data_IF_146891616424
#
_entry.id   IF_146891616424
#
_cell.length_a   1.000
_cell.length_b   1.000
_cell.length_c   1.000
_cell.angle_alpha   90.00
_cell.angle_beta   90.00
_cell.angle_gamma   90.00
#
_symmetry.space_group_name_H-M   'P 1'
#
loop_
_entity.id
_entity.type
_entity.pdbx_description
1 polymer ?
#
# COMPACT_ATOMS: atom_id res chain seq x y z
N UNK A 1 -2.65 19.35 -87.50
CA UNK A 1 -1.25 18.18 -86.84
C UNK A 1 -1.32 19.33 -85.50
N UNK A 2 -1.65 19.15 -84.71
CA UNK A 2 -1.39 19.59 -83.54
C UNK A 2 -0.99 18.93 -82.51
N UNK A 3 0.46 18.61 -82.40
CA UNK A 3 0.70 17.27 -81.03
C UNK A 3 0.86 18.45 -79.91
N UNK A 4 0.08 18.34 -78.74
CA UNK A 4 -0.15 19.07 -77.52
C UNK A 4 0.73 18.00 -76.56
N UNK A 5 2.07 18.66 -75.71
CA UNK A 5 2.72 18.58 -74.76
C UNK A 5 2.36 18.55 -73.58
N UNK A 6 1.86 17.01 -73.09
CA UNK A 6 1.72 17.79 -71.27
C UNK A 6 2.72 17.29 -70.64
N UNK A 7 2.74 17.83 -69.67
CA UNK A 7 3.82 18.25 -68.27
C UNK A 7 3.86 17.02 -67.34
N UNK A 8 4.59 16.32 -67.36
CA UNK A 8 4.81 15.24 -66.22
C UNK A 8 5.13 15.65 -65.15
N UNK A 9 4.07 15.44 -63.89
CA UNK A 9 4.26 15.88 -62.55
C UNK A 9 5.42 15.42 -61.78
N UNK A 10 6.12 15.74 -61.59
CA UNK A 10 7.33 14.39 -60.44
C UNK A 10 6.94 14.85 -58.94
N UNK A 11 6.41 13.66 -58.45
CA UNK A 11 6.22 13.67 -57.32
C UNK A 11 7.10 13.63 -56.13
N UNK A 12 7.57 14.92 -55.21
CA UNK A 12 8.78 14.20 -54.40
C UNK A 12 7.67 13.76 -52.94
N UNK A 13 7.93 12.38 -53.35
CA UNK A 13 7.97 11.34 -52.11
C UNK A 13 8.84 12.29 -50.89
N UNK A 14 8.21 12.75 -49.81
CA UNK A 14 8.90 13.01 -48.58
C UNK A 14 8.81 11.77 -47.57
N UNK A 15 9.54 11.02 -47.61
CA UNK A 15 9.90 10.05 -46.62
C UNK A 15 10.08 10.74 -45.08
N UNK A 16 8.71 11.14 -44.37
CA UNK A 16 9.22 11.37 -43.31
C UNK A 16 10.02 10.02 -42.29
N UNK A 17 11.50 9.84 -41.95
CA UNK A 17 11.73 9.25 -41.20
C UNK A 17 11.37 9.71 -39.70
N UNK A 18 10.38 8.75 -38.87
CA UNK A 18 9.83 8.81 -37.80
C UNK A 18 11.72 8.12 -36.83
N UNK A 19 11.91 9.51 -36.15
CA UNK A 19 13.43 9.00 -35.27
C UNK A 19 12.80 9.00 -34.13
N UNK A 20 12.47 7.14 -33.86
CA UNK A 20 11.77 7.00 -32.23
C UNK A 20 13.39 7.14 -31.65
N UNK A 21 12.97 8.17 -30.64
CA UNK A 21 14.31 8.52 -29.64
C UNK A 21 13.87 7.36 -28.90
N UNK A 22 15.01 6.96 -28.82
CA UNK A 22 15.60 5.68 -27.90
C UNK A 22 14.91 5.93 -25.88
N UNK A 23 13.57 5.52 -25.97
CA UNK A 23 13.47 5.85 -24.31
C UNK A 23 15.03 5.36 -23.70
N UNK A 24 15.06 6.27 -22.77
CA UNK A 24 16.72 6.31 -21.67
C UNK A 24 15.67 4.90 -20.81
N UNK A 25 16.40 4.30 -20.60
CA UNK A 25 16.69 3.20 -19.87
C UNK A 25 16.14 3.88 -18.15
N UNK A 26 15.21 3.43 -17.25
CA UNK A 26 14.08 4.28 -16.39
C UNK A 26 15.57 4.05 -15.72
N UNK A 27 15.72 5.64 -14.25
CA UNK A 27 16.61 5.32 -13.41
C UNK A 27 16.39 4.10 -12.45
N UNK A 28 16.36 3.64 -11.77
CA UNK A 28 16.76 2.40 -10.89
C UNK A 28 17.19 2.86 -9.21
N UNK A 29 16.64 2.55 -8.22
CA UNK A 29 16.91 2.71 -7.14
C UNK A 29 17.14 1.23 -6.73
N UNK A 30 18.19 0.85 -6.18
CA UNK A 30 18.78 -0.77 -5.29
C UNK A 30 19.30 -0.95 -3.71
N UNK A 31 18.51 -1.68 -3.59
CA UNK A 31 18.80 -1.71 -1.80
C UNK A 31 19.14 -3.52 -1.99
N UNK A 32 20.19 -3.59 -0.98
CA UNK A 32 21.01 -5.04 -0.39
C UNK A 32 20.28 -5.66 0.44
N UNK A 33 20.03 -6.63 0.14
CA UNK A 33 19.05 -7.63 1.04
C UNK A 33 19.59 -8.89 1.24
N UNK A 34 19.62 -9.58 2.43
CA UNK A 34 20.10 -11.05 2.49
C UNK A 34 20.00 -12.19 1.45
N UNK A 35 19.00 -12.03 0.74
CA UNK A 35 18.69 -12.53 -0.30
C UNK A 35 18.70 -12.44 -2.03
N UNK A 36 19.87 -11.03 -1.57
CA UNK A 36 20.13 -10.33 -3.25
C UNK A 36 19.34 -9.24 -3.31
N UNK A 37 20.09 -8.17 -4.14
CA UNK A 37 19.57 -7.17 -4.48
C UNK A 37 18.03 -6.77 -4.59
N UNK A 38 17.43 -5.83 -4.45
CA UNK A 38 15.94 -5.42 -4.63
C UNK A 38 16.37 -4.05 -5.12
N UNK A 39 15.60 -4.57 -6.42
CA UNK A 39 16.01 -3.01 -7.52
C UNK A 39 14.56 -2.61 -7.57
N UNK A 40 14.10 -1.35 -8.30
CA UNK A 40 13.24 -0.74 -7.76
C UNK A 40 13.45 0.31 -9.13
N UNK A 41 12.52 -0.31 -10.39
CA UNK A 41 12.62 0.92 -11.51
C UNK A 41 11.31 2.36 -11.07
N UNK A 42 12.05 3.42 -11.34
CA UNK A 42 11.53 4.63 -10.91
C UNK A 42 10.83 5.43 -11.73
N UNK A 43 9.72 6.17 -12.09
CA UNK A 43 8.85 6.49 -12.98
C UNK A 43 9.86 7.41 -13.28
N UNK A 44 9.02 7.64 -14.98
CA UNK A 44 10.08 8.41 -15.73
C UNK A 44 8.53 9.40 -16.31
N UNK A 45 8.34 10.55 -15.53
CA UNK A 45 7.25 11.75 -15.63
C UNK A 45 7.99 12.55 -16.13
N UNK A 46 7.35 13.32 -17.63
CA UNK A 46 7.42 14.57 -18.35
C UNK A 46 7.26 15.98 -17.16
N UNK A 47 8.80 16.23 -17.51
CA UNK A 47 8.44 17.79 -16.38
C UNK A 47 7.54 18.84 -16.53
N UNK A 48 6.50 18.83 -17.78
CA UNK A 48 5.80 19.88 -17.78
C UNK A 48 4.57 19.75 -16.76
N UNK A 49 4.17 21.21 -16.43
CA UNK A 49 3.43 21.08 -14.79
C UNK A 49 2.07 21.59 -15.80
N UNK A 50 1.30 21.30 -14.95
CA UNK A 50 -0.43 21.65 -14.62
C UNK A 50 -0.93 21.82 -13.17
N UNK A 51 -0.83 23.26 -12.99
CA UNK A 51 -1.52 23.82 -11.83
C UNK A 51 -3.04 23.65 -11.85
N UNK A 52 -3.14 23.08 -10.42
CA UNK A 52 -4.75 23.34 -10.61
C UNK A 52 -5.39 24.43 -10.85
N UNK A 53 -4.81 24.86 -10.04
CA UNK A 53 -6.03 26.67 -10.57
C UNK A 53 -6.04 27.07 -11.81
N UNK A 54 -5.26 26.68 -12.60
CA UNK A 54 -5.29 26.76 -14.07
C UNK A 54 -6.69 26.22 -14.76
N UNK A 55 -6.89 24.96 -13.76
CA UNK A 55 -8.43 24.24 -14.36
C UNK A 55 -9.15 24.29 -13.16
N UNK A 56 -9.64 25.26 -13.09
CA UNK A 56 -10.57 26.19 -12.04
C UNK A 56 -10.48 25.28 -10.50
N UNK A 57 -9.41 24.96 -10.16
CA UNK A 57 -8.85 24.06 -8.47
C UNK A 57 -9.52 22.57 -8.97
N UNK A 58 -9.74 22.39 -9.98
CA UNK A 58 -10.07 20.34 -10.27
C UNK A 58 -8.81 19.74 -10.51
N UNK A 59 -8.59 19.09 -9.36
CA UNK A 59 -7.19 18.00 -9.56
C UNK A 59 -7.59 17.09 -10.81
N UNK A 60 -8.84 16.29 -10.67
CA UNK A 60 -8.84 15.27 -12.02
C UNK A 60 -9.12 16.07 -13.19
N UNK A 61 -9.69 17.18 -13.37
CA UNK A 61 -9.92 18.51 -14.62
C UNK A 61 -7.76 18.50 -15.16
N UNK A 62 -6.85 18.92 -14.26
CA UNK A 62 -5.34 19.21 -14.38
C UNK A 62 -4.61 17.55 -14.85
N UNK A 63 -5.16 16.78 -14.06
CA UNK A 63 -4.80 15.36 -13.98
C UNK A 63 -5.21 14.54 -15.51
N UNK A 64 -6.58 15.21 -16.41
CA UNK A 64 -7.46 14.79 -17.77
C UNK A 64 -6.06 15.21 -18.54
N UNK A 65 -6.17 16.78 -18.07
CA UNK A 65 -5.15 17.66 -19.03
C UNK A 65 -3.81 17.02 -19.16
N UNK A 66 -2.82 16.43 -17.96
CA UNK A 66 -1.87 16.11 -18.04
C UNK A 66 -1.79 14.71 -18.74
N UNK A 67 -2.71 14.00 -18.20
CA UNK A 67 -2.80 12.39 -19.13
C UNK A 67 -2.84 12.84 -21.13
N UNK A 68 -3.52 13.64 -21.02
CA UNK A 68 -3.72 13.91 -22.60
C UNK A 68 -2.44 14.94 -23.31
N UNK A 69 -1.64 15.20 -22.65
CA UNK A 69 -0.27 15.83 -22.94
C UNK A 69 0.80 14.93 -23.08
N UNK A 70 0.33 13.66 -22.86
CA UNK A 70 1.34 12.53 -22.67
C UNK A 70 2.39 12.12 -20.88
N UNK A 71 1.96 13.02 -19.81
CA UNK A 71 1.98 12.82 -18.78
C UNK A 71 2.85 14.28 -18.19
N UNK A 72 2.85 14.16 -17.16
CA UNK A 72 3.65 15.95 -15.95
C UNK A 72 3.50 15.58 -14.91
N UNK A 73 3.28 17.02 -14.19
CA UNK A 73 3.43 16.83 -12.80
C UNK A 73 1.47 17.79 -12.79
N UNK A 74 0.79 17.53 -12.09
CA UNK A 74 -0.30 17.86 -11.28
C UNK A 74 0.34 18.46 -10.28
N UNK A 75 -0.16 19.97 -10.25
CA UNK A 75 0.72 20.81 -8.89
C UNK A 75 -0.34 21.64 -8.39
N UNK A 76 -0.07 20.85 -6.88
CA UNK A 76 -1.25 21.90 -5.67
C UNK A 76 -0.58 22.66 -5.54
N UNK A 77 -0.74 24.03 -5.44
CA UNK A 77 0.35 25.11 -5.05
C UNK A 77 -0.19 25.43 -3.65
N UNK A 78 0.64 26.41 -3.04
CA UNK A 78 0.37 26.34 -1.86
C UNK A 78 -0.74 27.03 -1.14
N UNK A 79 -1.32 26.51 -0.40
CA UNK A 79 -2.66 27.14 -0.12
C UNK A 79 -3.77 25.74 0.59
N UNK A 80 -4.99 25.90 0.80
CA UNK A 80 -5.69 25.05 0.95
C UNK A 80 -6.52 24.82 0.33
N UNK A 81 -6.56 23.22 -0.34
CA UNK A 81 -7.71 22.95 -1.68
C UNK A 81 -8.46 21.58 -1.53
N UNK A 82 -9.70 21.94 -1.46
CA UNK A 82 -10.47 20.90 -1.42
C UNK A 82 -10.86 20.06 -2.73
N UNK A 83 -10.90 18.36 -2.59
CA UNK A 83 -10.93 17.09 -3.28
C UNK A 83 -12.64 17.42 -2.84
N UNK A 84 -13.73 17.62 -4.03
CA UNK A 84 -15.03 16.88 -3.79
C UNK A 84 -15.07 15.65 -4.52
N UNK A 85 -13.96 14.35 -3.75
CA UNK A 85 -14.27 13.56 -4.32
C UNK A 85 -12.37 13.00 -5.01
N UNK A 86 -12.59 11.33 -5.19
CA UNK A 86 -10.89 10.82 -5.64
C UNK A 86 -10.34 12.04 -6.20
N UNK A 87 -8.83 11.59 -5.88
CA UNK A 87 -7.48 12.01 -7.53
C UNK A 87 -7.77 10.46 -8.31
N UNK A 88 -8.26 10.96 -9.23
CA UNK A 88 -7.88 9.61 -9.72
C UNK A 88 -7.00 9.81 -11.31
N UNK A 89 -5.85 8.92 -10.61
CA UNK A 89 -4.38 9.17 -11.59
C UNK A 89 -4.48 8.43 -12.67
N UNK A 90 -3.31 9.10 -13.58
CA UNK A 90 -3.43 8.21 -15.14
C UNK A 90 -1.82 7.93 -15.03
N UNK A 91 -1.56 7.26 -16.23
CA UNK A 91 -0.22 6.75 -16.46
C UNK A 91 0.65 8.05 -16.92
N UNK A 92 1.59 7.87 -16.81
CA UNK A 92 2.98 9.18 -17.05
C UNK A 92 2.69 10.43 -16.40
N UNK A 93 2.06 10.42 -14.62
CA UNK A 93 1.72 11.62 -14.31
C UNK A 93 2.16 11.90 -12.91
N UNK A 94 2.30 12.71 -12.04
CA UNK A 94 2.36 12.67 -10.77
C UNK A 94 1.46 13.72 -10.09
N UNK A 95 0.98 13.74 -8.62
CA UNK A 95 0.78 14.46 -8.08
C UNK A 95 1.97 15.60 -6.99
N UNK A 96 1.99 16.95 -7.49
CA UNK A 96 3.11 17.19 -6.95
C UNK A 96 2.20 18.40 -5.95
N UNK A 97 2.57 18.18 -4.71
CA UNK A 97 2.40 19.07 -3.60
C UNK A 97 3.20 20.32 -3.10
N UNK A 98 2.99 21.64 -3.79
CA UNK A 98 3.98 22.61 -3.47
C UNK A 98 4.22 22.53 -1.88
N UNK A 99 5.44 23.47 -1.28
CA UNK A 99 5.63 23.86 0.38
C UNK A 99 4.42 24.76 0.50
N UNK A 100 3.71 24.27 1.39
CA UNK A 100 2.46 24.81 2.10
C UNK A 100 1.50 24.33 1.61
N UNK A 101 1.29 23.47 0.37
CA UNK A 101 0.15 23.18 -0.16
C UNK A 101 -0.65 21.80 1.13
N UNK A 102 -2.06 21.85 0.50
CA UNK A 102 -2.56 21.30 1.69
C UNK A 102 -3.92 20.62 0.23
N UNK A 103 -4.49 19.16 0.33
CA UNK A 103 -5.01 19.30 -0.39
C UNK A 103 -5.97 18.38 0.55
N UNK A 104 -7.20 18.96 0.93
CA UNK A 104 -8.18 18.48 1.49
C UNK A 104 -9.36 17.36 0.95
N UNK A 105 -9.70 16.27 1.07
CA UNK A 105 -10.76 15.51 1.17
C UNK A 105 -12.12 15.66 1.34
N UNK A 106 -13.07 15.32 0.84
CA UNK A 106 -14.78 15.56 1.64
C UNK A 106 -14.74 13.99 2.29
N UNK A 107 -15.59 13.90 3.04
CA UNK A 107 -15.94 13.32 3.65
C UNK A 107 -17.87 12.52 3.42
N UNK A 108 -17.96 13.37 2.04
CA UNK A 108 -19.01 12.57 1.90
C UNK A 108 -19.03 11.36 1.02
N UNK A 109 -19.24 10.22 1.84
CA UNK A 109 -19.25 8.82 0.58
C UNK A 109 -19.79 8.98 -0.73
N UNK A 110 -20.81 9.91 -0.65
CA UNK A 110 -21.55 10.10 -2.46
C UNK A 110 -20.36 10.93 -3.23
N UNK A 111 -19.64 11.15 -2.82
CA UNK A 111 -18.41 11.97 -3.85
C UNK A 111 -17.48 10.84 -4.03
N UNK A 112 -17.50 9.65 -3.74
CA UNK A 112 -16.38 8.06 -4.62
C UNK A 112 -17.43 7.58 -4.73
N UNK A 113 -18.30 7.72 -5.17
CA UNK A 113 -19.37 6.87 -6.25
C UNK A 113 -18.80 7.40 -7.86
N UNK A 114 -18.67 6.54 -8.66
CA UNK A 114 -19.30 5.32 -8.42
C UNK A 114 -18.16 4.51 -8.24
N UNK A 115 -18.76 3.09 -7.40
CA UNK A 115 -17.78 1.84 -6.84
C UNK A 115 -16.92 1.65 -7.72
N UNK A 116 -15.39 1.40 -7.18
CA UNK A 116 -14.38 1.45 -8.01
C UNK A 116 -13.63 -0.37 -7.74
N UNK A 117 -12.93 -1.33 -8.63
CA UNK A 117 -12.37 -2.37 -7.89
C UNK A 117 -11.46 -1.81 -7.07
N UNK A 118 -11.67 -2.49 -5.41
CA UNK A 118 -10.82 -2.34 -4.64
C UNK A 118 -10.71 -3.50 -3.59
N UNK A 119 -10.09 -3.30 -2.42
CA UNK A 119 -10.23 -4.43 -1.49
C UNK A 119 -10.68 -3.99 -0.10
N UNK A 120 -11.60 -4.79 0.48
CA UNK A 120 -11.65 -5.17 1.76
C UNK A 120 -10.49 -5.81 2.90
N UNK A 121 -10.08 -5.82 3.81
CA UNK A 121 -8.88 -6.44 4.42
C UNK A 121 -9.17 -7.85 3.75
N UNK A 122 -8.43 -7.72 2.42
CA UNK A 122 -7.81 -9.12 1.87
C UNK A 122 -8.46 -9.54 0.91
N UNK A 123 -9.83 -8.84 0.95
CA UNK A 123 -10.46 -9.31 -0.16
C UNK A 123 -11.24 -8.42 -1.28
N UNK A 124 -11.11 -8.88 -2.59
CA UNK A 124 -11.47 -8.45 -3.70
C UNK A 124 -13.04 -7.87 -3.69
N UNK A 125 -13.04 -6.48 -3.55
CA UNK A 125 -14.73 -5.91 -3.91
C UNK A 125 -14.83 -5.04 -4.51
N UNK A 126 -15.80 -4.35 -5.10
CA UNK A 126 -16.78 -3.36 -5.22
C UNK A 126 -16.62 -2.32 -4.56
N UNK A 127 -16.05 -1.29 -3.83
CA UNK A 127 -16.52 -0.20 -2.93
C UNK A 127 -16.65 1.49 -3.30
N UNK A 128 -16.76 1.97 -2.33
CA UNK A 128 -16.13 3.43 -2.58
C UNK A 128 -14.55 3.36 -3.22
N UNK A 129 -14.79 4.62 -3.61
CA UNK A 129 -13.31 4.94 -4.19
C UNK A 129 -12.35 5.44 -3.05
N UNK A 130 -10.50 4.75 -2.91
CA UNK A 130 -9.85 5.28 -2.16
C UNK A 130 -9.91 6.78 -2.60
N UNK A 131 -9.42 7.66 -1.76
CA UNK A 131 -9.28 9.24 -1.82
C UNK A 131 -8.48 9.32 -2.75
N UNK A 132 -7.00 8.94 -2.81
CA UNK A 132 -6.25 8.86 -4.15
C UNK A 132 -5.98 7.72 -4.73
N UNK A 133 -6.29 7.50 -6.03
CA UNK A 133 -6.61 6.33 -6.64
C UNK A 133 -5.79 5.83 -7.98
N UNK A 134 -5.15 4.63 -7.82
CA UNK A 134 -4.77 4.31 -9.31
C UNK A 134 -4.46 2.99 -9.48
N UNK A 135 -5.59 2.74 -10.64
CA UNK A 135 -5.61 1.24 -11.10
C UNK A 135 -4.85 1.07 -12.87
N UNK A 136 -4.12 0.07 -12.11
CA UNK A 136 -3.46 -0.38 -13.91
C UNK A 136 -2.47 0.68 -14.42
N UNK A 137 -2.41 1.83 -13.69
CA UNK A 137 -1.33 2.75 -14.25
C UNK A 137 0.07 2.53 -13.77
N UNK A 138 0.86 2.95 -14.81
CA UNK A 138 2.32 2.95 -14.95
C UNK A 138 3.00 4.08 -14.86
N UNK A 139 4.63 4.41 -14.44
CA UNK A 139 4.74 5.49 -14.03
C UNK A 139 4.14 6.87 -13.57
N UNK A 140 3.47 6.41 -11.93
CA UNK A 140 3.30 7.19 -11.54
C UNK A 140 4.13 8.00 -9.91
N UNK A 141 3.45 9.33 -9.87
CA UNK A 141 3.90 9.84 -8.38
C UNK A 141 3.39 11.00 -7.55
N UNK A 142 3.21 10.75 -6.53
CA UNK A 142 3.05 11.19 -5.57
C UNK A 142 4.38 12.38 -4.73
N UNK A 143 4.61 13.41 -5.05
CA UNK A 143 6.01 14.08 -4.82
C UNK A 143 5.54 15.73 -3.64
N UNK A 144 6.67 16.02 -3.54
CA UNK A 144 6.89 17.41 -2.81
C UNK A 144 6.56 17.44 -0.78
N UNK A 145 6.62 18.38 -0.78
CA UNK A 145 6.32 18.75 0.65
C UNK A 145 5.32 19.33 1.21
N UNK A 146 4.01 19.31 0.95
CA UNK A 146 2.55 19.69 0.72
C UNK A 146 2.41 18.04 1.78
N UNK A 147 0.63 18.68 1.97
CA UNK A 147 -0.16 17.64 2.85
C UNK A 147 -1.52 17.24 2.37
N UNK A 148 -1.63 15.78 2.40
CA UNK A 148 -3.01 15.02 1.95
C UNK A 148 -3.91 15.08 3.30
N UNK A 149 -4.94 15.56 3.45
CA UNK A 149 -5.43 15.92 4.97
C UNK A 149 -7.05 15.62 4.35
N UNK A 150 -7.56 14.55 5.05
CA UNK A 150 -8.76 13.67 4.61
C UNK A 150 -9.82 14.46 5.61
N UNK A 151 -11.03 14.72 5.29
CA UNK A 151 -11.98 15.56 6.49
C UNK A 151 -12.41 13.79 7.05
N UNK A 152 -12.27 14.16 8.22
CA UNK A 152 -12.79 12.91 8.59
C UNK A 152 -14.34 12.49 9.62
N UNK A 153 -14.80 13.38 9.90
CA UNK A 153 -16.24 12.80 10.63
C UNK A 153 -16.83 11.81 10.37
N UNK A 154 -17.16 11.72 8.89
CA UNK A 154 -18.18 10.69 8.26
C UNK A 154 -17.26 9.77 8.85
N UNK A 155 -15.85 9.06 8.15
CA UNK A 155 -14.87 8.05 8.32
C UNK A 155 -14.64 7.84 9.83
N UNK A 156 -14.64 8.57 10.89
CA UNK A 156 -14.65 8.40 12.51
C UNK A 156 -15.57 7.56 12.86
N UNK A 157 -17.07 8.26 12.35
CA UNK A 157 -18.30 7.53 12.62
C UNK A 157 -18.62 6.14 12.15
N UNK A 158 -17.77 5.91 10.97
CA UNK A 158 -18.36 4.55 10.26
C UNK A 158 -17.24 3.89 10.85
N UNK A 159 -16.22 3.76 11.59
CA UNK A 159 -15.32 3.20 12.60
C UNK A 159 -16.22 1.97 13.26
N UNK A 160 -17.91 2.38 13.57
CA UNK A 160 -18.79 1.73 14.56
C UNK A 160 -19.08 0.35 13.01
N UNK A 161 -19.04 -0.64 13.71
CA UNK A 161 -19.77 -1.96 12.55
C UNK A 161 -21.01 -2.11 12.62
N UNK A 162 -22.13 -1.52 12.28
CA UNK A 162 -23.38 -1.88 12.41
C UNK A 162 -23.72 -3.07 12.19
N UNK A 163 -24.63 -3.86 12.39
CA UNK A 163 -25.13 -5.29 11.94
C UNK A 163 -25.14 -5.52 10.22
N UNK A 164 -25.22 -4.09 9.51
CA UNK A 164 -25.23 -4.20 8.51
C UNK A 164 -23.79 -4.69 7.54
N UNK A 165 -22.75 -4.26 8.59
CA UNK A 165 -21.46 -4.45 8.46
C UNK A 165 -21.28 -5.80 8.37
N UNK A 166 -21.64 -6.54 9.38
CA UNK A 166 -21.81 -8.21 9.70
C UNK A 166 -22.40 -8.36 8.50
N UNK A 167 -23.39 -8.29 8.25
CA UNK A 167 -24.29 -8.85 7.19
C UNK A 167 -23.67 -9.01 5.24
N UNK A 168 -23.16 -7.75 5.05
CA UNK A 168 -22.29 -7.44 4.22
C UNK A 168 -20.58 -8.41 4.43
N UNK A 169 -20.30 -8.56 5.19
CA UNK A 169 -18.97 -8.90 5.43
C UNK A 169 -19.22 -10.69 5.05
N UNK A 170 -20.20 -11.23 5.37
CA UNK A 170 -20.92 -12.58 5.22
C UNK A 170 -20.90 -12.62 4.23
N UNK A 171 -21.70 -11.87 3.19
CA UNK A 171 -21.96 -11.52 1.82
C UNK A 171 -20.50 -11.86 0.85
N UNK A 172 -19.99 -10.84 1.02
CA UNK A 172 -18.45 -10.54 0.81
C UNK A 172 -17.23 -12.19 0.81
N UNK A 173 -17.65 -12.67 1.93
CA UNK A 173 -16.94 -13.77 1.78
C UNK A 173 -17.68 -15.34 1.06
N UNK A 174 -18.89 -15.39 1.48
CA UNK A 174 -20.24 -15.98 -0.02
C UNK A 174 -19.51 -15.68 -0.78
N UNK A 175 -19.64 -14.47 -1.58
CA UNK A 175 -18.99 -14.22 -3.22
C UNK A 175 -17.58 -14.62 -3.19
N UNK A 176 -16.23 -14.32 -2.43
CA UNK A 176 -14.90 -15.43 -2.33
C UNK A 176 -15.58 -16.69 -2.48
N UNK A 177 -16.29 -17.18 -2.00
CA UNK A 177 -15.65 -18.49 -1.92
C UNK A 177 -16.61 -19.51 -2.67
N UNK A 178 -17.53 -18.56 -3.91
CA UNK A 178 -18.27 -19.07 -4.88
C UNK A 178 -17.30 -18.17 -6.18
N UNK A 179 -16.24 -17.92 -5.83
CA UNK A 179 -15.45 -17.12 -6.72
C UNK A 179 -16.96 -15.95 -7.91
N UNK A 180 -17.48 -15.68 -7.37
CA UNK A 180 -18.36 -14.82 -7.90
C UNK A 180 -17.61 -13.59 -8.44
N UNK A 181 -17.83 -12.72 -9.70
CA UNK A 181 -17.13 -11.52 -10.46
C UNK A 181 -16.84 -10.61 -9.87
N UNK A 182 -15.47 -10.24 -9.49
CA UNK A 182 -15.44 -9.04 -8.87
C UNK A 182 -15.95 -7.89 -8.74
N UNK A 183 -16.54 -7.54 -9.85
CA UNK A 183 -17.37 -6.88 -10.10
C UNK A 183 -19.03 -6.80 -9.79
N UNK A 184 -19.37 -7.97 -9.53
CA UNK A 184 -20.71 -8.36 -8.60
C UNK A 184 -20.58 -8.40 -7.23
N UNK A 185 -19.04 -7.88 -6.59
CA UNK A 185 -18.83 -7.92 -5.24
C UNK A 185 -19.35 -6.86 -4.44
N UNK A 186 -20.38 -5.82 -4.95
CA UNK A 186 -20.83 -4.38 -4.49
C UNK A 186 -20.99 -4.35 -2.99
N UNK A 187 -20.24 -3.56 -1.83
CA UNK A 187 -20.30 -3.72 -0.95
C UNK A 187 -20.67 -2.77 -0.49
N UNK A 188 -20.99 -1.52 -0.79
CA UNK A 188 -21.66 -0.52 -0.76
C UNK A 188 -23.12 -0.46 -0.60
N UNK A 189 -23.80 -1.64 -1.25
CA UNK A 189 -25.43 -1.92 -1.54
C UNK A 189 -26.11 -2.12 0.15
N UNK A 190 -25.18 -1.92 1.15
CA UNK A 190 -25.81 -1.82 2.67
C UNK A 190 -25.15 -1.21 3.31
N UNK A 191 -25.48 0.08 4.34
CA UNK A 191 -25.29 0.60 5.15
C UNK A 191 -24.23 0.16 6.19
N UNK A 192 -23.12 -0.52 5.30
CA UNK A 192 -21.82 -1.56 6.16
C UNK A 192 -21.09 -0.73 6.75
N UNK A 193 -21.09 0.73 6.32
CA UNK A 193 -20.00 1.22 6.60
C UNK A 193 -18.11 1.00 6.10
N UNK A 194 -18.42 0.37 4.84
CA UNK A 194 -16.86 0.16 4.20
C UNK A 194 -16.33 1.45 3.62
N UNK A 195 -15.17 1.96 4.90
CA UNK A 195 -14.34 2.89 4.97
C UNK A 195 -13.52 2.60 3.53
N UNK A 196 -13.52 3.73 2.78
CA UNK A 196 -12.05 3.70 1.69
C UNK A 196 -10.97 3.77 2.22
N UNK A 197 -9.87 3.51 1.52
CA UNK A 197 -8.31 3.75 1.53
C UNK A 197 -7.98 5.04 1.49
N UNK A 198 -7.56 6.11 1.48
CA UNK A 198 -6.30 6.94 1.89
C UNK A 198 -5.98 7.06 0.38
N UNK A 199 -4.95 6.46 0.31
CA UNK A 199 -3.92 6.04 -0.85
C UNK A 199 -4.43 4.36 -1.49
N UNK A 200 -4.59 4.26 -2.89
CA UNK A 200 -4.27 2.25 -2.90
C UNK A 200 -3.62 3.11 -4.80
N UNK A 201 -2.53 2.35 -4.78
CA UNK A 201 -1.99 1.75 -5.93
C UNK A 201 -2.83 0.49 -6.12
N UNK A 202 -3.24 0.18 -7.11
CA UNK A 202 -4.11 -1.20 -7.40
C UNK A 202 -3.53 -1.78 -8.90
N UNK A 203 -3.06 -2.66 -9.25
CA UNK A 203 -2.10 -3.03 -10.61
C UNK A 203 -1.50 -2.12 -11.12
N UNK A 204 -0.42 -1.27 -10.06
CA UNK A 204 0.10 -0.43 -11.01
C UNK A 204 1.69 -0.68 -10.70
N UNK A 205 2.38 -0.09 -11.49
CA UNK A 205 3.85 -0.18 -11.90
C UNK A 205 4.88 1.01 -11.89
N UNK A 206 6.26 1.32 -11.54
CA UNK A 206 6.55 2.38 -11.30
C UNK A 206 6.26 3.26 -10.49
N UNK A 207 5.99 3.03 -9.23
CA UNK A 207 5.34 4.65 -8.26
C UNK A 207 6.42 4.92 -7.29
N UNK A 208 6.67 5.77 -6.93
CA UNK A 208 7.24 6.92 -6.17
C UNK A 208 6.41 7.56 -5.51
N UNK A 209 6.79 7.42 -4.00
CA UNK A 209 5.65 8.30 -2.97
C UNK A 209 7.47 8.96 -2.53
N UNK A 210 7.20 10.31 -2.60
CA UNK A 210 8.22 11.35 -2.01
C UNK A 210 7.62 12.42 -1.19
N UNK A 211 8.28 12.49 0.11
CA UNK A 211 8.68 13.80 0.62
C UNK A 211 7.18 14.53 1.54
N UNK A 212 6.00 14.26 0.84
CA UNK A 212 5.24 14.96 1.40
C UNK A 212 4.20 14.19 2.75
N UNK A 213 3.49 14.93 3.28
CA UNK A 213 2.93 14.50 4.70
C UNK A 213 1.67 13.47 4.40
N UNK A 214 1.07 13.18 5.47
CA UNK A 214 -0.43 12.37 5.46
C UNK A 214 -1.15 12.95 7.34
N UNK A 215 -1.50 13.73 6.81
CA UNK A 215 -2.65 13.97 8.33
C UNK A 215 -4.33 13.17 8.16
N UNK A 216 -3.95 12.31 8.70
CA UNK A 216 -4.90 11.41 9.06
C UNK A 216 -5.52 10.36 7.69
N UNK A 217 -6.34 9.54 7.94
CA UNK A 217 -7.04 8.42 7.06
C UNK A 217 -8.54 7.99 7.65
N UNK A 218 -9.07 7.44 6.52
CA UNK A 218 -10.35 6.69 6.28
C UNK A 218 -10.23 5.63 7.16
N UNK A 219 -9.11 4.70 6.24
CA UNK A 219 -8.84 3.15 6.58
C UNK A 219 -7.11 2.91 6.59
N UNK A 220 -6.79 2.02 5.83
CA UNK A 220 -5.45 2.23 5.65
C UNK A 220 -4.45 3.00 5.22
N UNK A 221 -3.66 3.54 5.52
CA UNK A 221 -3.42 4.94 5.21
C UNK A 221 -3.04 5.06 3.53
N UNK A 222 -1.29 3.96 3.37
CA UNK A 222 -0.99 3.82 2.02
C UNK A 222 -1.03 2.39 1.39
N UNK A 223 -1.78 2.26 0.60
CA UNK A 223 -1.92 0.18 0.06
C UNK A 223 -1.71 0.64 -1.31
N UNK A 224 -0.63 -0.32 -1.30
CA UNK A 224 0.37 -1.06 -2.94
C UNK A 224 -0.92 -2.52 -2.97
N UNK A 225 -1.16 -2.42 -3.92
CA UNK A 225 -1.76 -4.01 -4.32
C UNK A 225 -1.70 -4.19 -5.38
N UNK A 226 -1.49 -4.97 -5.63
CA UNK A 226 -0.88 -6.14 -6.65
C UNK A 226 -0.21 -5.20 -7.71
N UNK A 227 0.73 -4.69 -7.09
CA UNK A 227 1.57 -3.70 -7.56
C UNK A 227 2.92 -3.90 -7.56
N UNK A 228 3.90 -3.35 -8.66
CA UNK A 228 5.50 -3.57 -8.46
C UNK A 228 6.45 -2.24 -8.88
N UNK A 229 7.59 -2.39 -8.36
CA UNK A 229 8.23 -0.73 -8.96
C UNK A 229 7.89 0.60 -7.62
N UNK A 230 7.93 0.08 -6.54
CA UNK A 230 7.82 1.08 -5.28
C UNK A 230 9.15 1.59 -4.96
N UNK A 231 9.17 3.22 -4.60
CA UNK A 231 10.18 3.52 -4.35
C UNK A 231 9.06 4.64 -2.84
N UNK A 232 8.91 4.14 -1.67
CA UNK A 232 8.52 5.25 -0.95
C UNK A 232 9.33 6.01 0.16
N UNK A 233 9.56 7.36 -0.04
CA UNK A 233 10.64 7.81 0.75
C UNK A 233 10.15 9.30 1.42
N UNK A 234 11.16 9.39 2.58
CA UNK A 234 10.65 11.03 3.18
C UNK A 234 9.50 11.04 3.72
N UNK A 235 8.48 10.15 3.21
CA UNK A 235 6.95 10.69 3.52
C UNK A 235 6.33 10.10 5.04
N UNK A 236 5.91 11.58 5.97
CA UNK A 236 5.42 11.79 7.15
C UNK A 236 3.74 11.44 7.28
N UNK A 237 4.02 10.30 7.87
CA UNK A 237 2.54 9.80 7.73
C UNK A 237 1.66 9.71 9.37
N UNK A 238 0.62 10.56 9.70
CA UNK A 238 0.11 10.69 10.86
C UNK A 238 -1.49 10.24 10.58
N UNK A 239 -1.74 9.16 11.32
CA UNK A 239 -3.25 8.60 11.20
C UNK A 239 -3.69 7.64 12.60
N UNK A 240 -4.68 8.23 13.24
CA UNK A 240 -5.19 7.82 14.57
C UNK A 240 -6.79 7.38 14.13
N UNK A 241 -6.79 6.31 14.17
CA UNK A 241 -7.92 5.77 14.32
C UNK A 241 -8.12 4.04 13.91
N UNK A 242 -9.00 3.53 13.76
CA UNK A 242 -9.11 2.25 13.89
C UNK A 242 -8.99 1.65 12.35
N UNK A 243 -7.62 0.97 12.51
CA UNK A 243 -6.86 -0.05 11.19
C UNK A 243 -6.29 1.41 10.44
N UNK A 244 -5.80 2.47 10.92
CA UNK A 244 -4.92 3.40 10.28
C UNK A 244 -3.50 2.76 10.09
N UNK A 245 -3.43 1.77 9.33
CA UNK A 245 -2.09 1.44 9.47
C UNK A 245 -1.11 2.43 8.42
N UNK A 246 0.13 2.42 8.40
CA UNK A 246 1.05 3.25 7.53
C UNK A 246 1.24 2.96 6.33
N UNK A 247 1.61 1.69 6.05
CA UNK A 247 1.42 1.36 4.71
C UNK A 247 1.49 -0.65 4.40
N UNK A 248 0.42 -0.84 3.45
CA UNK A 248 -0.05 -2.30 3.51
C UNK A 248 0.89 -2.28 2.20
N UNK A 249 1.57 -3.26 1.75
CA UNK A 249 2.37 -3.64 1.27
C UNK A 249 1.88 -4.92 0.78
N UNK A 250 0.50 -5.30 -0.46
CA UNK A 250 -0.44 -5.98 -0.34
C UNK A 250 -0.20 -6.81 -1.98
N UNK A 251 0.28 -8.31 -2.26
CA UNK A 251 0.40 -8.60 -3.36
C UNK A 251 1.56 -7.72 -4.38
N UNK A 252 2.55 -7.24 -3.95
CA UNK A 252 2.85 -6.49 -4.44
C UNK A 252 5.15 -6.59 -4.40
N UNK A 253 5.62 -6.27 -5.00
CA UNK A 253 6.56 -7.01 -5.36
C UNK A 253 7.99 -5.96 -6.03
N UNK A 254 9.29 -5.66 -5.38
CA UNK A 254 10.26 -5.31 -5.43
C UNK A 254 9.89 -3.60 -4.92
N UNK A 255 9.88 -3.28 -3.67
CA UNK A 255 9.41 -2.44 -2.90
C UNK A 255 10.33 -1.86 -2.16
N UNK A 256 10.90 -0.63 -1.89
CA UNK A 256 11.14 -0.21 -1.26
C UNK A 256 11.26 1.27 -0.28
N UNK A 257 10.76 0.90 1.18
CA UNK A 257 10.48 1.98 2.22
C UNK A 257 11.83 2.43 2.97
N UNK A 258 12.04 3.68 3.18
CA UNK A 258 12.99 4.17 3.56
C UNK A 258 12.54 5.60 3.81
N UNK A 259 13.29 6.32 4.99
CA UNK A 259 13.35 7.24 5.49
C UNK A 259 11.93 8.01 6.13
N UNK A 260 11.42 7.08 6.30
CA UNK A 260 9.74 7.29 6.75
C UNK A 260 9.25 7.41 8.04
N UNK A 261 8.34 8.25 8.16
CA UNK A 261 8.16 8.57 10.26
C UNK A 261 6.39 8.15 9.87
N UNK A 262 6.44 7.30 10.73
CA UNK A 262 4.66 6.37 10.75
C UNK A 262 4.42 6.50 12.35
N UNK A 263 3.31 7.69 12.73
CA UNK A 263 2.56 7.65 13.52
C UNK A 263 1.34 7.68 13.54
N UNK A 264 0.49 6.13 13.83
CA UNK A 264 -0.72 5.23 13.57
C UNK A 264 -1.24 5.14 14.62
N UNK A 265 -2.37 4.61 14.27
CA UNK A 265 -3.43 4.05 15.36
C UNK A 265 -3.82 2.43 15.22
N UNK A 266 -2.87 1.99 13.85
CA UNK A 266 -2.83 0.34 13.66
C UNK A 266 -1.26 -0.10 13.48
N UNK A 267 -0.70 -1.01 12.48
CA UNK A 267 0.38 -1.34 12.47
C UNK A 267 1.28 -0.46 11.48
N UNK A 268 2.27 0.18 11.55
CA UNK A 268 3.26 0.57 10.83
C UNK A 268 3.56 0.01 9.49
N UNK A 269 4.85 -0.72 9.40
CA UNK A 269 4.61 -1.33 7.66
C UNK A 269 3.81 -3.00 7.88
N UNK A 270 3.25 -3.14 6.45
CA UNK A 270 2.35 -4.11 6.89
C UNK A 270 2.61 -5.31 5.71
N UNK A 271 2.72 -6.22 5.82
CA UNK A 271 2.88 -7.20 4.87
C UNK A 271 1.41 -8.10 4.67
N UNK A 272 1.30 -7.96 3.00
CA UNK A 272 -0.19 -8.85 3.38
C UNK A 272 -0.06 -9.69 2.17
N UNK A 273 -0.90 -10.60 1.64
CA UNK A 273 -1.05 -11.26 0.28
C UNK A 273 -2.33 -12.05 -0.01
N UNK A 274 -3.51 -11.02 0.42
CA UNK A 274 -5.05 -11.25 0.52
C UNK A 274 -5.50 -12.35 0.95
N UNK A 275 -6.63 -12.27 1.22
CA UNK A 275 -7.53 -13.51 2.32
C UNK A 275 -8.19 -14.92 1.39
N UNK A 276 -7.59 -15.81 2.19
CA UNK A 276 -7.83 -17.11 2.27
C UNK A 276 -8.54 -17.35 0.24
N UNK A 277 -9.73 -17.58 -0.26
CA UNK A 277 -10.01 -18.08 -1.47
C UNK A 277 -9.63 -16.82 -2.76
N UNK A 278 -9.49 -15.78 -2.49
CA UNK A 278 -9.13 -14.35 -3.29
C UNK A 278 -7.38 -14.42 -3.06
N UNK A 279 -6.71 -14.68 -2.09
CA UNK A 279 -5.16 -14.82 -2.16
C UNK A 279 -4.78 -16.03 -2.57
N UNK A 280 -5.95 -17.20 -2.57
CA UNK A 280 -5.31 -18.72 -3.23
C UNK A 280 -5.51 -18.78 -4.38
N UNK A 281 -6.87 -17.82 -5.14
CA UNK A 281 -7.25 -17.58 -6.53
C UNK A 281 -6.04 -16.39 -7.32
N UNK A 282 -5.39 -15.81 -6.52
CA UNK A 282 -4.42 -14.10 -7.61
C UNK A 282 -3.06 -14.68 -7.06
N UNK A 283 -2.82 -15.93 -5.83
CA UNK A 283 -1.46 -16.66 -5.82
C UNK A 283 -0.26 -16.06 -5.88
N UNK A 284 -0.58 -14.55 -5.39
CA UNK A 284 0.56 -13.72 -5.92
C UNK A 284 1.44 -13.13 -5.04
N UNK A 285 3.09 -13.78 -4.09
CA UNK A 285 3.20 -13.12 -3.09
C UNK A 285 3.52 -11.93 -3.48
N UNK A 286 3.74 -11.03 -1.98
CA UNK A 286 4.55 -10.13 -1.71
C UNK A 286 5.70 -10.81 -1.30
N UNK A 287 6.60 -9.83 -2.17
CA UNK A 287 8.19 -10.34 -1.88
C UNK A 287 9.29 -9.08 -2.37
N UNK A 288 10.58 -9.45 -2.22
CA UNK A 288 11.42 -8.59 -2.20
C UNK A 288 11.04 -6.93 -1.90
N UNK A 289 11.00 -7.12 -0.44
CA UNK A 289 10.58 -5.96 -0.29
C UNK A 289 11.90 -5.18 0.93
N UNK A 290 11.98 -3.92 0.84
CA UNK A 290 13.66 -3.68 1.85
C UNK A 290 12.55 -2.40 2.68
N UNK A 291 12.62 -2.08 3.97
CA UNK A 291 12.40 -1.09 4.76
C UNK A 291 13.62 -0.79 5.71
N UNK A 292 14.19 0.63 5.24
CA UNK A 292 15.18 1.41 6.45
C UNK A 292 15.08 2.46 6.49
N UNK A 293 15.78 2.75 7.92
CA UNK A 293 16.02 3.67 8.50
C UNK A 293 14.75 4.91 8.56
N UNK A 294 13.45 3.88 8.66
CA UNK A 294 12.05 4.31 9.46
C UNK A 294 11.97 4.36 10.69
N UNK A 295 11.11 5.42 11.47
CA UNK A 295 10.38 5.70 12.38
C UNK A 295 9.29 5.04 12.70
N UNK A 296 8.85 4.51 13.64
CA UNK A 296 7.17 4.32 14.18
C UNK A 296 7.51 5.14 15.38
N UNK A 297 6.54 6.29 15.12
CA UNK A 297 6.08 6.96 16.89
C UNK A 297 5.32 6.55 17.38
N UNK A 298 3.75 6.02 17.11
CA UNK A 298 3.26 5.06 17.65
C UNK A 298 2.14 3.85 16.88
N UNK A 299 1.63 3.11 17.21
CA UNK A 299 0.97 1.55 16.58
C UNK A 299 1.14 -0.09 16.73
N UNK A 300 0.75 -0.23 16.68
CA UNK A 300 0.58 -1.76 17.32
C UNK A 300 1.90 -3.13 16.72
N UNK A 301 2.22 -2.67 15.54
CA UNK A 301 3.88 -3.45 15.24
C UNK A 301 4.78 -2.37 13.92
N UNK A 302 6.03 -2.82 14.15
CA UNK A 302 6.87 -1.82 13.33
C UNK A 302 6.95 -2.69 11.76
N UNK A 303 6.92 -3.75 11.93
CA UNK A 303 6.71 -4.64 11.23
C UNK A 303 6.05 -5.73 11.45
N UNK A 304 4.93 -5.68 10.34
CA UNK A 304 4.02 -6.85 10.45
C UNK A 304 3.96 -7.75 9.23
N UNK A 305 3.68 -9.27 9.39
CA UNK A 305 3.25 -10.12 8.30
C UNK A 305 1.52 -10.61 8.72
N UNK A 306 0.72 -10.42 7.95
CA UNK A 306 -0.84 -10.59 7.71
C UNK A 306 -1.66 -9.76 8.64
N UNK A 307 -2.39 -10.24 8.80
CA UNK A 307 -3.33 -11.46 8.89
C UNK A 307 -3.82 -12.38 7.70
N UNK A 308 -3.92 -11.19 7.07
CA UNK A 308 -4.24 -11.48 5.17
C UNK A 308 -2.95 -11.69 4.21
N UNK A 309 -2.46 -12.98 3.98
CA UNK A 309 -1.48 -13.41 3.77
C UNK A 309 -1.61 -14.65 2.57
N UNK A 310 -2.26 -14.79 2.65
CA UNK A 310 -2.77 -16.14 1.74
C UNK A 310 -1.95 -16.56 0.62
N UNK A 311 -1.76 -15.63 -0.08
CA UNK A 311 -0.57 -15.73 -1.68
C UNK A 311 0.75 -15.81 -0.92
N UNK A 312 1.22 -16.00 0.20
CA UNK A 312 2.57 -15.83 0.80
C UNK A 312 3.42 -14.38 0.69
N UNK A 313 4.23 -14.32 1.77
CA UNK A 313 5.22 -13.25 1.94
C UNK A 313 6.78 -13.84 2.11
N UNK A 314 7.52 -13.26 1.23
CA UNK A 314 8.81 -13.98 1.12
C UNK A 314 9.79 -12.56 0.77
N UNK A 315 11.26 -12.97 1.26
CA UNK A 315 11.86 -11.64 0.95
C UNK A 315 11.92 -10.66 1.37
N UNK A 316 11.95 -10.32 2.73
CA UNK A 316 11.59 -9.39 3.24
C UNK A 316 12.73 -9.33 4.26
N UNK A 317 13.09 -7.38 4.29
CA UNK A 317 14.40 -7.16 5.05
C UNK A 317 14.26 -5.96 5.71
N UNK A 318 14.32 -5.76 7.01
CA UNK A 318 13.97 -4.73 7.12
C UNK A 318 15.37 -4.16 8.01
N UNK A 319 15.95 -3.09 8.22
CA UNK A 319 17.36 -2.53 8.67
C UNK A 319 17.04 -1.27 9.26
N UNK A 320 17.80 -0.65 10.30
CA UNK A 320 18.08 0.73 10.75
C UNK A 320 17.03 1.21 11.39
N UNK A 321 15.69 0.67 11.79
CA UNK A 321 14.35 1.33 12.07
C UNK A 321 14.19 1.24 13.70
N UNK A 322 13.38 2.04 13.92
CA UNK A 322 13.54 2.57 15.40
C UNK A 322 11.86 2.87 15.40
N UNK A 323 11.27 2.34 16.87
CA UNK A 323 10.15 2.37 17.04
C UNK A 323 10.25 3.30 18.97
N UNK A 324 10.23 4.41 18.62
CA UNK A 324 9.88 5.69 19.80
C UNK A 324 9.13 5.56 20.57
N UNK A 325 7.54 5.49 20.28
CA UNK A 325 6.78 5.83 21.22
C UNK A 325 6.25 4.70 22.23
N UNK A 326 5.07 5.58 23.09
CA UNK A 326 4.78 4.80 24.05
C UNK A 326 3.54 3.56 24.30
N UNK A 327 2.93 3.04 23.22
CA UNK A 327 2.39 2.26 22.64
C UNK A 327 2.32 1.45 21.46
N UNK A 328 3.74 1.23 21.28
CA UNK A 328 4.19 0.00 20.42
C UNK A 328 3.97 -1.29 20.81
N UNK A 329 3.49 -1.79 20.33
CA UNK A 329 2.94 -3.24 21.16
C UNK A 329 3.87 -4.17 20.55
N UNK A 330 4.43 -4.48 19.32
CA UNK A 330 5.37 -5.30 18.96
C UNK A 330 6.71 -4.20 18.23
N UNK A 331 7.66 -5.11 18.00
CA UNK A 331 8.71 -4.50 16.97
C UNK A 331 8.67 -5.83 15.61
N UNK A 332 8.78 -6.94 15.69
CA UNK A 332 8.24 -7.55 14.34
C UNK A 332 7.24 -8.75 15.01
N UNK A 333 5.79 -8.60 14.57
CA UNK A 333 4.81 -10.05 14.39
C UNK A 333 4.19 -10.58 13.22
N UNK A 334 4.31 -11.31 13.39
CA UNK A 334 3.84 -12.66 12.20
C UNK A 334 2.58 -13.39 12.65
N UNK A 335 1.61 -13.10 12.40
CA UNK A 335 0.03 -13.91 12.60
C UNK A 335 -0.91 -14.02 11.35
N UNK A 336 -1.00 -15.08 11.59
CA UNK A 336 -2.26 -16.07 10.74
C UNK A 336 -2.77 -16.90 11.23
N UNK A 337 -3.72 -17.60 10.88
CA UNK A 337 -4.62 -18.75 11.48
C UNK A 337 -4.84 -20.12 10.72
N UNK A 338 -5.23 -21.17 10.97
CA UNK A 338 -5.60 -22.49 10.18
C UNK A 338 -6.50 -22.37 8.66
N UNK A 339 -6.47 -21.37 8.39
CA UNK A 339 -7.33 -21.07 7.42
C UNK A 339 -7.15 -20.17 6.30
N UNK A 340 -5.98 -19.41 6.18
CA UNK A 340 -4.91 -18.75 5.51
C UNK A 340 -4.09 -19.01 4.34
N UNK A 341 -3.23 -20.66 4.81
CA UNK A 341 -2.32 -21.54 3.86
C UNK A 341 -1.34 -20.10 3.83
N UNK A 342 -0.97 -20.39 2.27
CA UNK A 342 0.32 -20.02 1.50
C UNK A 342 1.47 -19.84 2.61
N UNK A 343 2.50 -18.88 3.02
CA UNK A 343 3.84 -18.78 3.49
C UNK A 343 4.51 -17.60 3.93
N UNK A 344 5.01 -17.74 5.09
CA UNK A 344 5.93 -16.43 5.58
C UNK A 344 7.40 -16.84 5.48
N UNK A 345 7.80 -16.84 5.06
CA UNK A 345 9.68 -17.22 4.56
C UNK A 345 10.91 -16.26 4.31
N UNK A 346 11.84 -16.05 4.95
CA UNK A 346 12.94 -15.28 4.74
C UNK A 346 12.36 -14.36 4.79
N UNK A 347 12.26 -13.50 6.33
CA UNK A 347 11.82 -12.46 6.79
C UNK A 347 12.72 -12.02 7.83
N UNK A 348 13.43 -10.96 7.89
CA UNK A 348 14.87 -10.59 8.61
C UNK A 348 14.43 -9.48 9.14
N UNK A 349 14.30 -8.43 10.44
CA UNK A 349 14.58 -7.52 11.14
C UNK A 349 15.96 -7.64 11.65
N UNK A 350 16.95 -6.19 11.20
CA UNK A 350 18.20 -6.20 11.69
C UNK A 350 18.80 -4.42 12.06
N UNK A 351 19.55 -4.73 12.96
CA UNK A 351 20.30 -2.98 13.75
C UNK A 351 18.63 -2.27 14.04
N UNK A 352 17.72 -2.86 14.64
CA UNK A 352 16.27 -2.02 14.36
C UNK A 352 16.74 -1.76 16.43
N UNK A 353 15.91 -0.58 16.89
CA UNK A 353 16.06 -0.49 18.08
C UNK A 353 14.29 0.19 18.30
N UNK A 354 14.17 -0.19 20.20
CA UNK A 354 12.84 0.19 20.66
C UNK A 354 13.12 0.83 21.41
N UNK A 355 12.30 1.35 22.03
CA UNK A 355 11.72 2.49 23.14
C UNK A 355 11.01 1.31 24.32
N UNK A 356 9.84 1.44 24.01
CA UNK A 356 8.83 0.93 24.95
C UNK A 356 8.43 -0.32 24.00
N UNK A 357 7.77 -1.47 23.89
CA UNK A 357 7.13 -2.03 23.93
C UNK A 357 6.27 -2.99 24.74
N UNK A 358 5.15 -2.62 23.92
CA UNK A 358 4.36 -2.98 25.13
C UNK A 358 3.58 -4.57 25.42
N UNK A 359 4.13 -5.71 24.47
CA UNK A 359 3.47 -7.13 24.82
C UNK A 359 5.24 -7.65 24.30
N UNK A 360 6.04 -8.18 23.43
CA UNK A 360 6.41 -8.79 22.91
C UNK A 360 7.68 -8.04 21.71
N UNK A 361 8.82 -8.19 21.70
CA UNK A 361 9.92 -7.42 20.70
C UNK A 361 9.39 -8.76 19.41
N UNK A 362 9.60 -9.95 19.52
CA UNK A 362 9.42 -10.64 18.71
C UNK A 362 7.97 -11.27 18.58
N UNK A 363 6.85 -11.80 17.59
CA UNK A 363 5.51 -12.17 18.18
C UNK A 363 5.26 -12.91 16.65
N UNK A 364 5.24 -14.81 16.65
CA UNK A 364 4.78 -15.19 15.65
C UNK A 364 3.50 -15.79 16.70
N UNK A 365 2.29 -15.80 16.02
CA UNK A 365 1.05 -16.37 16.24
C UNK A 365 0.17 -16.85 14.87
N UNK A 366 -0.09 -18.17 15.42
CA UNK A 366 -0.96 -19.41 14.15
C UNK A 366 -2.34 -19.39 14.33
N UNK A 367 -2.65 -18.99 15.50
CA UNK A 367 -4.44 -18.59 16.13
C UNK A 367 -5.56 -17.22 15.72
N UNK A 368 -4.62 -16.52 15.05
CA UNK A 368 -5.36 -14.71 14.90
C UNK A 368 -5.99 -15.28 14.23
N UNK A 369 -7.65 -15.26 14.78
CA UNK A 369 -9.28 -15.41 14.07
C UNK A 369 -9.11 -14.06 14.01
N UNK A 370 -8.95 -13.09 12.89
CA UNK A 370 -9.33 -11.71 12.57
C UNK A 370 -10.73 -12.42 11.78
N UNK A 371 -11.84 -12.60 11.92
CA UNK A 371 -12.62 -13.34 10.72
C UNK A 371 -14.20 -12.82 11.56
N UNK A 372 -14.54 -11.74 10.90
CA UNK A 372 -16.16 -10.38 11.40
C UNK A 372 -16.96 -11.20 11.05
N UNK A 373 -17.01 -12.40 10.09
CA UNK A 373 -18.66 -13.00 10.05
C UNK A 373 -18.37 -14.83 9.52
N UNK A 374 -19.40 -15.68 9.88
CA UNK A 374 -19.38 -17.12 9.50
C UNK A 374 -18.62 -17.06 8.09
N UNK A 375 -17.85 -18.17 8.44
CA UNK A 375 -17.64 -18.50 6.85
C UNK A 375 -18.05 -19.27 6.32
N UNK A 376 -19.03 -19.24 5.11
CA UNK A 376 -19.55 -20.46 4.12
C UNK A 376 -18.84 -21.58 3.88
N UNK A 377 -17.80 -21.65 4.13
CA UNK A 377 -16.44 -22.95 3.69
C UNK A 377 -15.66 -23.09 4.60
N UNK A 378 -15.51 -23.83 5.17
CA UNK A 378 -13.98 -24.34 6.33
C UNK A 378 -13.18 -25.67 5.76
N UNK A 379 -12.12 -24.72 5.30
CA UNK A 379 -10.51 -25.43 4.35
C UNK A 379 -9.19 -24.64 5.42
N UNK A 380 -9.19 -25.90 6.16
CA UNK A 380 -8.03 -26.32 7.12
C UNK A 380 -6.71 -26.05 6.00
N UNK A 381 -5.93 -24.84 5.42
CA UNK A 381 -4.85 -24.36 5.10
C UNK A 381 -3.81 -24.20 6.04
N UNK A 382 -3.08 -25.09 6.63
CA UNK A 382 -1.83 -23.87 7.08
C UNK A 382 -1.12 -23.85 6.46
N UNK A 383 -0.36 -21.96 7.04
CA UNK A 383 0.68 -21.71 6.94
C UNK A 383 1.85 -21.96 7.07
N UNK A 384 2.76 -22.44 6.04
CA UNK A 384 4.39 -22.49 6.18
C UNK A 384 5.04 -21.31 6.77
N UNK A 385 5.69 -21.12 7.96
CA UNK A 385 6.92 -20.26 8.12
C UNK A 385 8.19 -21.20 8.81
N UNK A 386 8.99 -20.32 7.82
CA UNK A 386 10.29 -21.20 7.60
C UNK A 386 11.21 -19.45 7.68
N UNK A 387 12.58 -19.70 8.18
CA UNK A 387 13.85 -18.44 7.74
C UNK A 387 13.48 -17.35 7.96
N UNK A 388 13.17 -17.18 9.25
CA UNK A 388 12.46 -16.09 10.48
C UNK A 388 13.94 -15.74 11.31
N UNK A 389 14.13 -14.17 10.83
CA UNK A 389 15.36 -13.50 11.59
C UNK A 389 14.98 -12.57 12.70
N UNK A 390 15.24 -12.63 13.50
CA UNK A 390 15.44 -10.83 14.68
C UNK A 390 17.28 -11.52 15.08
N UNK A 391 17.82 -10.01 14.62
CA UNK A 391 19.32 -10.03 14.93
C UNK A 391 19.79 -8.28 15.21
N UNK A 392 20.65 -7.80 15.96
CA UNK A 392 21.30 -7.10 16.62
C UNK A 392 20.17 -6.35 17.34
N UNK A 393 18.90 -6.65 17.44
CA UNK A 393 17.62 -5.27 17.95
C UNK A 393 17.90 -5.26 19.51
N UNK A 394 17.84 -3.86 20.18
CA UNK A 394 17.72 -3.45 20.83
C UNK A 394 16.31 -2.76 21.60
N UNK A 395 15.84 -3.10 22.51
CA UNK A 395 14.30 -2.41 23.15
C UNK A 395 14.83 -2.14 24.59
N UNK A 396 14.72 -0.84 25.00
CA UNK A 396 15.12 -0.33 26.14
C UNK A 396 13.80 -1.19 27.50
N UNK A 397 12.99 -1.59 26.84
CA UNK A 397 11.34 -2.02 27.75
C UNK A 397 10.47 -3.00 26.77
N UNK A 398 10.24 -4.26 27.11
CA UNK A 398 9.12 -4.94 26.67
C UNK A 398 8.94 -5.71 28.32
N UNK A 399 7.42 -6.34 27.69
CA UNK A 399 6.98 -7.35 28.55
C UNK A 399 7.24 -8.93 28.28
N UNK A 400 8.36 -8.68 27.59
CA UNK A 400 8.79 -10.29 26.83
C UNK A 400 10.09 -10.02 25.61
N UNK A 401 10.99 -10.74 25.82
CA UNK A 401 11.96 -10.49 24.51
C UNK A 401 10.95 -11.18 23.37
N UNK A 402 10.39 -12.75 23.24
CA UNK A 402 9.89 -13.30 22.37
C UNK A 402 8.36 -14.08 22.55
N UNK A 403 7.79 -14.70 21.71
CA UNK A 403 6.46 -15.40 21.96
C UNK A 403 6.19 -16.14 20.75
N UNK A 404 6.59 -17.37 21.00
CA UNK A 404 6.46 -18.13 19.47
C UNK A 404 4.55 -19.21 19.72
N UNK A 405 3.92 -18.94 19.21
CA UNK A 405 2.84 -19.69 18.87
C UNK A 405 2.41 -20.26 17.94
N UNK A 406 2.93 -21.72 17.65
CA UNK A 406 2.57 -22.54 16.38
C UNK A 406 1.41 -23.40 16.12
N UNK A 407 0.75 -24.01 15.04
CA UNK A 407 0.15 -25.24 15.09
C UNK A 407 1.22 -26.40 15.09
N UNK A 408 0.57 -27.44 16.20
CA UNK A 408 1.22 -28.60 16.28
C UNK A 408 1.10 -29.90 14.82
N UNK A 409 0.13 -29.38 14.21
CA UNK A 409 -0.28 -29.82 12.82
C UNK A 409 1.39 -29.60 11.52
N UNK A 410 1.54 -28.22 12.14
CA UNK A 410 2.68 -27.24 10.69
C UNK A 410 3.31 -26.75 11.88
N UNK A 411 4.41 -27.43 12.30
CA UNK A 411 5.27 -26.67 13.53
C UNK A 411 6.21 -25.47 12.77
N UNK A 412 6.28 -24.24 13.01
CA UNK A 412 7.31 -23.57 12.95
C UNK A 412 8.31 -23.69 12.39
N UNK A 413 8.93 -23.35 11.40
CA UNK A 413 10.54 -24.03 11.16
C UNK A 413 11.65 -23.17 11.72
N UNK A 414 12.69 -22.45 11.24
CA UNK A 414 13.59 -22.03 11.44
C UNK A 414 13.40 -20.63 11.69
N UNK A 415 13.77 -20.28 12.86
CA UNK A 415 13.58 -18.66 13.65
C UNK A 415 15.08 -18.82 14.43
N UNK A 416 15.65 -17.66 13.74
CA UNK A 416 16.84 -17.18 14.28
C UNK A 416 16.91 -16.16 15.07
N UNK A 417 16.91 -15.45 16.65
CA UNK A 417 17.03 -14.76 17.69
C UNK A 417 18.52 -14.22 18.03
N UNK A 418 19.04 -13.57 17.22
CA UNK A 418 20.38 -13.20 17.87
C UNK A 418 20.83 -12.09 18.21
N UNK A 419 21.61 -11.70 19.21
CA UNK A 419 21.80 -10.66 20.13
C UNK A 419 20.62 -9.74 19.99
N UNK A 420 19.35 -10.05 20.37
CA UNK A 420 18.06 -9.69 20.70
C UNK A 420 17.93 -9.08 22.18
N UNK A 421 17.99 -8.18 22.58
CA UNK A 421 18.14 -7.80 23.83
C UNK A 421 17.00 -6.42 24.43
N UNK A 422 16.39 -7.15 25.80
CA UNK A 422 15.33 -6.56 26.14
C UNK A 422 15.50 -6.10 27.84
N UNK A 423 16.36 -4.99 27.76
CA UNK A 423 17.14 -4.11 28.87
C UNK A 423 16.22 -4.23 30.22
N UNK A 424 14.93 -3.83 30.01
CA UNK A 424 14.26 -3.65 31.47
C UNK A 424 12.69 -4.62 31.02
N UNK A 425 12.24 -5.54 31.76
CA UNK A 425 10.79 -5.84 32.28
C UNK A 425 9.92 -5.11 32.27
N UNK A 426 8.58 -4.65 30.98
CA UNK A 426 7.62 -3.95 31.46
C UNK A 426 6.92 -4.92 32.92
N UNK A 427 6.19 -4.60 33.50
CA UNK A 427 5.28 -5.09 34.34
C UNK A 427 3.78 -5.26 33.11
#
# INVERSE_FOLDING_TARGET
MNKRFLPALAAICMSSRLVFASAASPATVVEKSPWGDVTVELPAIPAQQFPIDAYSNDVNAAMAACAAAGGGHVVVPKGTWLSEGPVKFRSNCALELADGAVLEFSDDPKDYLPVVHTTWEGSECMNYSPLVYAYGCTNVAIVGSGELRPRLKTWKAWQKRPPAHQAMTAELYHWMSTNAPVAARDVTQREGNFRPHLIQFNRSNRILLRGFRINGSPFWTTHLYLSRNVLMEGVDSYAHGHNNDGVDVEMTQDVIVRDCRFDQGDDGVVLKSGRNQDGWRLATPTRNVVVRDCELVDGHGLLVVGSEMSGGVENVYMHHCKATGKNVYRMMYLKTNERRGGFMRRIAMEDCTAKNVRLAAFEIATDVLYQWAKLPTYEVRLTEIDDIVMRNCTIESAQRRDKISGDPRRPVGRVTLENVRVVSSRP
#
